data_IF_568203197233
#
_entry.id   IF_568203197233
#
_cell.length_a   1.000
_cell.length_b   1.000
_cell.length_c   1.000
_cell.angle_alpha   90.00
_cell.angle_beta   90.00
_cell.angle_gamma   90.00
#
_symmetry.space_group_name_H-M   'P 1'
#
loop_
_entity.id
_entity.type
_entity.pdbx_description
1 polymer ?
#
# COMPACT_ATOMS: atom_id res chain seq x y z
N UNK A 1 53.94 -9.94 3.46
CA UNK A 1 53.23 -9.19 3.75
C UNK A 1 51.75 -9.73 3.58
N UNK A 2 51.63 -10.12 4.80
CA UNK A 2 49.84 -10.72 5.14
C UNK A 2 48.74 -9.75 3.80
N UNK A 3 47.76 -9.78 3.59
CA UNK A 3 47.02 -9.51 2.93
C UNK A 3 45.98 -8.59 3.62
N UNK A 4 45.50 -7.54 4.08
CA UNK A 4 44.61 -6.88 5.17
C UNK A 4 44.00 -6.54 4.28
N UNK A 5 42.69 -7.36 4.50
CA UNK A 5 41.14 -7.01 3.66
C UNK A 5 40.55 -5.64 3.87
N UNK A 6 40.30 -5.22 2.69
CA UNK A 6 39.90 -3.99 3.13
C UNK A 6 38.27 -3.65 3.65
N UNK A 7 38.21 -2.19 3.90
CA UNK A 7 36.51 -2.66 4.70
C UNK A 7 36.00 -2.08 3.69
N UNK A 8 34.75 -3.30 3.92
CA UNK A 8 33.44 -3.26 3.33
C UNK A 8 32.94 -1.51 3.07
N UNK A 9 33.08 -1.36 1.68
CA UNK A 9 31.98 -0.08 2.33
C UNK A 9 30.82 -0.10 2.87
N UNK A 10 29.96 0.09 4.24
CA UNK A 10 28.74 0.45 4.73
C UNK A 10 27.56 1.02 3.76
N UNK A 11 27.04 0.20 3.13
CA UNK A 11 26.25 1.14 2.34
C UNK A 11 24.83 1.57 2.83
N UNK A 12 24.69 2.48 2.59
CA UNK A 12 23.96 3.45 3.19
C UNK A 12 22.63 2.91 3.89
N UNK A 13 22.53 2.55 5.65
CA UNK A 13 21.93 1.98 5.80
C UNK A 13 20.07 2.45 6.28
N UNK A 14 19.40 2.02 5.26
CA UNK A 14 17.92 2.34 5.49
C UNK A 14 17.28 2.14 4.37
N UNK A 15 16.04 1.54 4.23
CA UNK A 15 15.10 1.63 3.28
C UNK A 15 14.46 3.02 3.07
N UNK A 16 14.39 3.65 2.23
CA UNK A 16 14.05 5.02 1.86
C UNK A 16 12.40 4.85 1.58
N UNK A 17 11.80 5.55 2.57
CA UNK A 17 10.24 5.40 2.95
C UNK A 17 9.55 6.83 2.12
N UNK A 18 8.54 7.06 1.89
CA UNK A 18 8.13 8.43 1.13
C UNK A 18 7.44 9.07 2.42
N UNK A 19 7.86 10.20 2.58
CA UNK A 19 7.55 11.20 3.79
C UNK A 19 6.60 11.79 3.44
N UNK A 20 5.55 11.86 4.49
CA UNK A 20 4.39 13.12 4.31
C UNK A 20 4.07 14.24 3.04
N UNK A 21 4.93 14.77 2.92
CA UNK A 21 4.94 15.72 1.95
C UNK A 21 5.34 14.91 0.36
N UNK A 22 5.92 14.09 0.23
CA UNK A 22 6.10 13.09 -0.90
C UNK A 22 4.90 12.02 -1.29
N UNK A 23 4.16 11.78 0.17
CA UNK A 23 2.97 11.09 -0.34
C UNK A 23 1.88 12.19 -0.73
N UNK A 24 1.87 13.40 -0.38
CA UNK A 24 0.93 14.26 -0.90
C UNK A 24 1.39 14.62 -2.00
N UNK A 25 2.28 15.04 -2.44
CA UNK A 25 2.84 15.03 -3.95
C UNK A 25 2.60 13.90 -4.84
N UNK A 26 2.48 12.57 -4.47
CA UNK A 26 2.40 11.21 -5.66
C UNK A 26 0.89 10.99 -5.69
N UNK A 27 0.08 11.53 -4.60
CA UNK A 27 -1.46 11.68 -4.57
C UNK A 27 -2.04 12.54 -5.81
N UNK A 28 -1.60 13.82 -5.62
CA UNK A 28 -1.75 14.89 -6.45
C UNK A 28 -1.79 14.80 -8.26
N UNK A 29 -0.55 14.06 -8.45
CA UNK A 29 0.02 13.69 -9.60
C UNK A 29 -0.81 12.45 -9.95
N UNK A 30 -1.27 11.19 -9.24
CA UNK A 30 -2.52 10.62 -9.62
C UNK A 30 -3.49 10.51 -9.49
N UNK A 31 -4.29 11.58 -8.88
CA UNK A 31 -5.66 12.48 -9.34
C UNK A 31 -5.60 13.08 -10.29
N UNK A 32 -4.67 13.97 -10.70
CA UNK A 32 -4.27 14.58 -12.36
C UNK A 32 -4.65 13.92 -13.33
N UNK A 33 -4.13 12.81 -13.08
CA UNK A 33 -4.07 11.56 -14.41
C UNK A 33 -5.42 11.20 -14.63
N UNK A 34 -6.28 11.18 -13.94
CA UNK A 34 -8.11 10.82 -14.36
C UNK A 34 -8.44 9.63 -14.20
N UNK A 35 -7.27 8.48 -14.06
CA UNK A 35 -7.80 7.27 -13.94
C UNK A 35 -7.35 6.55 -12.69
N UNK A 36 -9.28 6.16 -12.61
CA UNK A 36 -10.05 6.03 -11.51
C UNK A 36 -8.98 4.65 -10.44
N UNK A 37 -8.50 3.83 -11.18
CA UNK A 37 -7.65 3.05 -11.40
C UNK A 37 -6.75 2.91 -10.17
N UNK A 38 -5.84 3.71 -10.78
CA UNK A 38 -4.22 4.56 -10.47
C UNK A 38 -4.41 4.93 -9.35
N UNK A 39 -5.75 5.75 -9.40
CA UNK A 39 -6.32 6.83 -7.92
C UNK A 39 -6.03 5.21 -6.60
N UNK A 40 -7.28 3.96 -7.12
CA UNK A 40 -7.36 3.60 -5.97
C UNK A 40 -5.92 2.64 -5.52
N UNK A 41 -5.57 2.21 -6.64
CA UNK A 41 -4.41 1.53 -6.22
C UNK A 41 -3.10 2.01 -4.75
N UNK A 42 -2.94 3.87 -5.51
CA UNK A 42 -2.05 4.44 -4.73
C UNK A 42 -2.82 4.62 -3.50
N UNK A 43 -4.07 5.31 -3.02
CA UNK A 43 -4.66 4.96 -1.87
C UNK A 43 -4.71 4.23 -1.30
N UNK A 44 -4.77 2.84 -1.05
CA UNK A 44 -5.11 1.76 -0.55
C UNK A 44 -4.21 1.18 -0.54
N UNK A 45 -3.21 1.67 -1.16
CA UNK A 45 -1.32 1.12 -0.70
C UNK A 45 -1.18 1.87 0.27
N UNK A 46 -0.93 3.43 0.26
CA UNK A 46 -0.83 4.31 1.58
C UNK A 46 -1.92 4.41 2.99
N UNK A 47 -2.56 3.83 2.67
CA UNK A 47 -4.02 4.01 3.73
C UNK A 47 -4.23 2.37 4.30
N UNK A 48 -3.61 1.04 4.10
CA UNK A 48 -4.11 0.21 4.49
C UNK A 48 -2.73 -0.91 4.44
N UNK A 49 -1.59 -0.41 3.48
CA UNK A 49 -0.42 -1.16 4.04
C UNK A 49 -0.30 -2.49 3.23
N UNK A 50 -0.87 -2.91 2.34
CA UNK A 50 -1.46 -3.92 2.11
C UNK A 50 0.40 -4.31 1.00
N UNK A 51 0.32 -5.63 0.85
CA UNK A 51 1.79 -5.84 -0.53
C UNK A 51 1.12 -5.97 -1.45
N UNK A 52 2.00 -5.31 -2.95
CA UNK A 52 1.81 -5.38 -4.05
C UNK A 52 0.64 -6.83 -4.27
N UNK A 53 1.38 -7.29 -4.14
CA UNK A 53 0.73 -9.19 -4.61
C UNK A 53 -0.75 -9.38 -3.65
N UNK A 54 -1.01 -8.74 -2.42
CA UNK A 54 -1.85 -8.76 -1.77
C UNK A 54 -3.31 -7.91 -2.40
N UNK A 55 -2.73 -7.20 -2.78
CA UNK A 55 -3.59 -5.79 -3.78
C UNK A 55 -4.26 -6.40 -5.39
N UNK A 56 -3.34 -7.19 -5.67
CA UNK A 56 -3.53 -8.17 -7.06
C UNK A 56 -4.31 -8.92 -6.73
N UNK A 57 -4.08 -10.06 -5.74
CA UNK A 57 -5.13 -11.19 -5.41
C UNK A 57 -6.73 -10.62 -5.22
N UNK A 58 -6.57 -9.33 -4.26
CA UNK A 58 -8.21 -8.67 -3.57
C UNK A 58 -9.43 -8.96 -4.81
N UNK A 59 -10.49 -9.31 -3.84
CA UNK A 59 -11.09 -9.82 -4.64
C UNK A 59 -12.39 -9.06 -4.15
N UNK A 60 -13.64 -8.27 -4.50
CA UNK A 60 -14.71 -7.56 -4.12
C UNK A 60 -15.40 -8.42 -2.81
N UNK A 61 -15.49 -10.04 -2.77
CA UNK A 61 -15.91 -10.32 -1.95
C UNK A 61 -15.38 -10.52 -0.41
N UNK A 62 -13.88 -9.87 -0.32
CA UNK A 62 -13.11 -9.90 0.89
C UNK A 62 -13.17 -8.45 1.44
N UNK A 63 -13.89 -7.66 1.00
CA UNK A 63 -14.34 -6.42 0.92
C UNK A 63 -15.55 -6.08 1.54
N UNK A 64 -15.73 -5.71 2.79
CA UNK A 64 -16.84 -5.32 3.96
C UNK A 64 -16.98 -3.56 3.78
N UNK A 65 -17.25 -3.27 2.85
CA UNK A 65 -18.07 -1.65 3.13
C UNK A 65 -19.50 -1.17 3.63
N UNK A 66 -19.80 -0.30 4.55
CA UNK A 66 -21.21 0.10 4.73
C UNK A 66 -20.35 1.93 4.70
N UNK A 67 -21.68 2.53 4.66
CA UNK A 67 -21.44 4.05 4.82
C UNK A 67 -20.22 4.76 5.66
N UNK A 68 -20.79 4.45 6.86
CA UNK A 68 -19.52 4.40 8.73
C UNK A 68 -18.49 3.28 8.47
N UNK A 69 -18.73 2.05 8.27
CA UNK A 69 -17.70 1.15 8.65
C UNK A 69 -16.89 0.80 7.19
N UNK A 70 -15.30 -0.01 7.37
CA UNK A 70 -15.30 -0.46 6.01
C UNK A 70 -14.25 -1.63 6.78
N UNK A 71 -13.98 -3.02 6.59
CA UNK A 71 -13.38 -3.59 6.75
C UNK A 71 -13.11 -4.73 5.27
N UNK A 72 -11.30 -4.49 5.17
CA UNK A 72 -10.54 -5.54 4.19
C UNK A 72 -10.17 -6.66 4.53
N UNK A 73 -10.59 -8.24 4.42
CA UNK A 73 -9.89 -9.25 4.74
C UNK A 73 -8.66 -9.90 4.05
N UNK A 74 -7.93 -9.55 4.53
CA UNK A 74 -6.47 -10.24 3.67
C UNK A 74 -6.00 -11.74 4.14
N UNK A 75 -6.57 -12.58 2.91
CA UNK A 75 -6.54 -13.75 3.20
C UNK A 75 -5.03 -14.37 2.78
N UNK A 76 -4.19 -13.77 1.87
CA UNK A 76 -3.12 -14.42 1.43
C UNK A 76 -1.73 -13.66 2.15
N UNK A 77 -1.14 -14.07 2.45
CA UNK A 77 -0.05 -13.30 3.64
C UNK A 77 0.99 -14.27 3.76
N UNK A 78 1.92 -14.06 4.09
CA UNK A 78 3.20 -15.12 4.06
C UNK A 78 2.63 -15.92 5.39
N UNK A 79 2.63 -17.31 5.46
CA UNK A 79 2.22 -18.11 6.41
C UNK A 79 0.98 -18.03 6.46
N UNK A 80 -0.11 -17.90 5.99
CA UNK A 80 -1.44 -17.93 5.59
C UNK A 80 -2.18 -17.44 7.05
N UNK A 81 -1.38 -16.44 7.25
CA UNK A 81 -1.96 -15.27 8.35
C UNK A 81 -2.93 -14.57 7.97
N UNK A 82 -4.25 -14.92 8.64
CA UNK A 82 -5.59 -13.70 8.10
C UNK A 82 -5.12 -12.54 9.05
N UNK A 83 -5.44 -11.25 8.32
CA UNK A 83 -5.61 -10.29 9.02
C UNK A 83 -6.73 -9.27 8.13
N UNK A 84 -7.52 -8.60 9.38
CA UNK A 84 -8.37 -7.30 8.96
C UNK A 84 -7.77 -5.96 9.15
N UNK A 85 -8.13 -5.29 8.00
CA UNK A 85 -7.52 -4.05 7.93
C UNK A 85 -8.46 -2.99 8.02
N UNK A 86 -8.91 -2.26 8.86
CA UNK A 86 -9.89 -1.05 8.54
C UNK A 86 -9.87 -0.42 7.64
N UNK A 87 -11.00 -0.32 7.09
CA UNK A 87 -10.87 0.65 5.81
C UNK A 87 -11.13 2.49 6.26
N UNK A 88 -10.37 3.38 6.17
CA UNK A 88 -10.66 4.50 6.47
C UNK A 88 -11.60 5.05 5.19
N UNK A 89 -12.04 6.62 5.70
CA UNK A 89 -12.96 7.14 4.78
C UNK A 89 -12.51 7.54 3.01
N UNK A 90 -10.72 7.35 2.65
CA UNK A 90 -10.43 7.70 2.31
C UNK A 90 -10.75 6.04 0.93
N UNK A 91 -10.01 5.46 1.30
CA UNK A 91 -10.05 4.02 0.92
C UNK A 91 -11.07 3.98 0.60
N UNK A 92 -12.85 3.66 1.13
CA UNK A 92 -13.90 3.46 1.06
C UNK A 92 -14.17 3.96 -0.03
N UNK A 93 -14.27 5.75 -0.22
CA UNK A 93 -14.39 6.44 -1.42
C UNK A 93 -13.82 5.94 -2.41
N UNK A 94 -12.56 5.39 -2.93
CA UNK A 94 -12.13 5.31 -3.89
C UNK A 94 -12.54 4.22 -4.64
N UNK A 95 -12.71 2.78 -3.79
CA UNK A 95 -13.71 1.92 -3.57
C UNK A 95 -15.01 1.81 -4.24
N UNK A 96 -15.65 2.49 -3.51
CA UNK A 96 -16.84 2.82 -4.22
C UNK A 96 -16.93 3.77 -5.52
N UNK A 97 -15.94 4.24 -5.88
CA UNK A 97 -15.70 4.97 -7.19
C UNK A 97 -15.20 3.90 -8.32
N UNK A 98 -14.82 2.91 -7.74
CA UNK A 98 -13.96 1.84 -8.70
C UNK A 98 -15.28 0.88 -9.44
N UNK A 99 -16.45 0.44 -8.70
CA UNK A 99 -17.35 -0.19 -8.63
C UNK A 99 -18.32 -0.83 -7.28
#
# INVERSE_FOLDING_TARGET
MPDVPQPIKEQASAPKWLDRLNQYALCRVVEKGRKTRDIAIVKLLLNTGLRVSELCALTWNDLKISPKKGRLNVNHGKGSKRRIIPLNKDARKVLLELG
#
